data_IF_373240935226
#
_entry.id   IF_373240935226
#
_cell.length_a   1.000
_cell.length_b   1.000
_cell.length_c   1.000
_cell.angle_alpha   90.00
_cell.angle_beta   90.00
_cell.angle_gamma   90.00
#
_symmetry.space_group_name_H-M   'P 1'
#
loop_
_entity.id
_entity.type
_entity.pdbx_description
1 polymer ?
#
# COMPACT_ATOMS: atom_id res chain seq x y z
N UNK A 1 13.47 -24.80 58.23
CA UNK A 1 14.40 -24.15 57.25
C UNK A 1 13.67 -23.50 57.04
N UNK A 2 13.56 -22.02 57.10
CA UNK A 2 12.72 -20.62 56.63
C UNK A 2 13.32 -20.30 55.26
N UNK A 3 12.93 -20.60 54.18
CA UNK A 3 13.63 -20.37 53.21
C UNK A 3 13.04 -19.03 52.83
N UNK A 4 13.17 -17.87 53.23
CA UNK A 4 12.88 -16.38 52.78
C UNK A 4 13.30 -16.37 51.81
N UNK A 5 12.43 -16.29 50.92
CA UNK A 5 12.72 -15.98 49.43
C UNK A 5 12.73 -14.16 49.67
N UNK A 6 13.72 -13.48 49.36
CA UNK A 6 13.95 -12.21 49.01
C UNK A 6 13.89 -12.00 47.56
N UNK A 7 12.90 -11.51 46.55
CA UNK A 7 13.08 -11.17 45.07
C UNK A 7 14.04 -9.92 45.17
N UNK A 8 14.59 -10.20 43.68
CA UNK A 8 15.43 -8.82 44.04
C UNK A 8 14.94 -7.85 43.70
N UNK A 9 15.34 -6.26 43.98
CA UNK A 9 14.87 -4.92 43.47
C UNK A 9 14.47 -4.84 42.13
N UNK A 10 13.29 -4.17 41.81
CA UNK A 10 13.11 -4.29 40.55
C UNK A 10 13.78 -3.11 39.86
N UNK A 11 14.12 -3.26 38.77
CA UNK A 11 14.98 -2.64 37.79
C UNK A 11 14.16 -1.16 37.02
N UNK A 12 14.60 -0.57 37.26
CA UNK A 12 14.62 0.96 36.54
C UNK A 12 13.61 1.11 35.62
N UNK A 13 13.67 -0.15 34.41
CA UNK A 13 12.31 0.12 33.96
C UNK A 13 11.47 -0.93 34.37
N UNK A 14 11.37 -1.66 35.23
CA UNK A 14 10.32 -2.33 36.10
C UNK A 14 9.85 -1.35 37.03
N UNK A 15 10.13 -0.34 37.74
CA UNK A 15 9.93 0.47 38.34
C UNK A 15 8.99 1.83 37.22
N UNK A 16 9.74 2.10 35.62
CA UNK A 16 9.14 2.84 34.98
C UNK A 16 7.51 2.46 34.67
N UNK A 17 7.86 1.42 34.29
CA UNK A 17 5.98 0.78 34.13
C UNK A 17 5.53 0.53 34.87
N UNK A 18 5.65 0.48 36.54
CA UNK A 18 4.86 0.38 37.55
C UNK A 18 4.12 1.52 37.78
N UNK A 19 5.09 3.01 37.52
CA UNK A 19 4.62 3.85 37.83
C UNK A 19 3.88 4.58 36.47
N UNK A 20 4.28 4.03 35.54
CA UNK A 20 3.31 4.20 34.58
C UNK A 20 1.88 3.56 34.45
N UNK A 21 1.18 2.16 35.09
CA UNK A 21 0.85 1.71 35.51
C UNK A 21 0.01 2.13 36.24
N UNK A 22 0.90 2.31 37.57
CA UNK A 22 0.14 3.04 38.28
C UNK A 22 -1.16 4.32 38.36
N UNK A 23 0.04 5.22 36.94
CA UNK A 23 -1.02 6.38 36.99
C UNK A 23 -2.32 5.80 35.78
N UNK A 24 -1.55 5.06 35.14
CA UNK A 24 -2.88 4.80 34.00
C UNK A 24 -4.32 4.36 34.81
N UNK A 25 -4.03 3.56 35.65
CA UNK A 25 -5.22 3.19 36.57
C UNK A 25 -5.46 3.52 37.69
N UNK A 26 -5.11 4.88 38.08
CA UNK A 26 -5.52 5.89 39.17
C UNK A 26 -6.95 6.14 39.47
N UNK A 27 -7.39 6.02 38.38
CA UNK A 27 -8.74 6.14 38.10
C UNK A 27 -10.16 5.38 37.85
N UNK A 28 -9.29 4.28 37.49
CA UNK A 28 -10.04 2.95 37.13
C UNK A 28 -11.03 2.33 38.85
N UNK A 29 -12.33 2.27 38.74
CA UNK A 29 -12.89 1.94 39.75
C UNK A 29 -13.71 0.43 38.96
N UNK A 30 -12.87 -0.46 39.79
CA UNK A 30 -13.70 -2.31 39.34
C UNK A 30 -15.05 -2.52 39.82
N UNK A 31 -15.93 -2.91 39.39
CA UNK A 31 -16.97 -3.43 39.56
C UNK A 31 -17.14 -4.95 39.53
N UNK A 32 -18.49 -4.98 39.81
CA UNK A 32 -18.88 -6.47 39.65
C UNK A 32 -19.56 -7.22 38.07
N UNK A 33 -19.43 -5.93 37.08
CA UNK A 33 -20.49 -6.31 36.23
C UNK A 33 -19.09 -7.01 35.28
N UNK A 34 -19.85 -8.15 34.15
CA UNK A 34 -19.03 -8.74 33.37
C UNK A 34 -18.06 -7.69 32.12
N UNK A 35 -16.64 -8.14 32.20
CA UNK A 35 -15.81 -7.03 31.23
C UNK A 35 -16.37 -7.74 30.04
N UNK A 36 -16.50 -6.44 29.18
CA UNK A 36 -16.82 -6.15 27.82
C UNK A 36 -15.56 -5.51 26.79
N UNK A 37 -15.63 -6.12 25.71
CA UNK A 37 -15.10 -5.54 24.35
C UNK A 37 -15.18 -3.57 24.01
N UNK A 38 -14.61 -2.85 24.46
CA UNK A 38 -14.92 -1.66 23.94
C UNK A 38 -14.07 -1.36 22.51
N UNK A 39 -14.08 -1.28 21.29
CA UNK A 39 -13.72 -0.76 20.05
C UNK A 39 -13.22 0.63 20.45
N UNK A 40 -12.02 0.97 20.67
CA UNK A 40 -11.42 2.31 20.89
C UNK A 40 -11.42 3.40 19.97
N UNK A 41 -11.51 2.74 18.46
CA UNK A 41 -11.58 3.35 17.47
C UNK A 41 -12.79 4.24 16.74
N UNK A 42 -14.11 3.53 17.22
CA UNK A 42 -15.44 4.03 17.02
C UNK A 42 -16.27 4.80 18.35
N UNK A 43 -16.70 5.60 18.38
CA UNK A 43 -17.17 6.00 19.24
C UNK A 43 -18.74 5.54 19.97
N UNK A 44 -19.30 4.91 19.35
CA UNK A 44 -20.18 3.46 19.19
C UNK A 44 -19.33 2.55 20.53
N UNK A 45 -18.19 2.92 20.51
CA UNK A 45 -17.74 1.62 21.04
C UNK A 45 -17.81 -0.29 20.66
N UNK A 46 -18.68 -0.24 19.57
CA UNK A 46 -18.83 -1.46 18.88
C UNK A 46 -17.90 -1.89 17.65
N UNK A 47 -17.46 -2.52 17.73
CA UNK A 47 -16.70 -3.28 16.74
C UNK A 47 -16.90 -3.71 15.51
N UNK A 48 -16.97 -3.30 14.10
CA UNK A 48 -17.13 -4.20 13.03
C UNK A 48 -15.59 -3.52 11.88
N UNK A 49 -16.11 -4.53 11.38
CA UNK A 49 -14.51 -5.10 10.00
C UNK A 49 -14.18 -3.68 9.38
N UNK A 50 -15.05 -3.18 8.83
CA UNK A 50 -15.35 -1.62 8.37
C UNK A 50 -14.49 -1.13 9.32
N UNK A 51 -14.56 -1.06 10.40
CA UNK A 51 -13.93 0.13 11.20
C UNK A 51 -12.44 0.07 11.60
N UNK A 52 -12.34 -1.51 11.64
CA UNK A 52 -10.67 -2.23 11.97
C UNK A 52 -10.21 -1.68 10.70
N UNK A 53 -10.54 -2.21 9.26
CA UNK A 53 -9.59 -1.98 7.93
C UNK A 53 -9.41 -0.44 8.03
N UNK A 54 -10.13 0.52 8.40
CA UNK A 54 -10.04 1.69 8.20
C UNK A 54 -8.86 2.27 9.55
N UNK A 55 -8.76 2.19 10.47
CA UNK A 55 -7.85 2.13 11.41
C UNK A 55 -6.63 1.59 10.62
N UNK A 56 -6.61 0.23 10.20
CA UNK A 56 -5.49 -0.64 9.73
C UNK A 56 -4.72 0.41 8.39
N UNK A 57 -5.85 0.82 7.76
CA UNK A 57 -5.48 1.35 6.63
C UNK A 57 -5.52 2.95 6.96
N UNK A 58 -5.14 3.30 8.23
CA UNK A 58 -5.32 4.91 8.15
C UNK A 58 -3.52 5.13 7.99
N UNK A 59 -3.53 6.65 6.72
CA UNK A 59 -2.45 6.65 6.49
C UNK A 59 -1.56 5.96 5.14
N UNK A 60 -3.03 4.77 4.53
CA UNK A 60 -2.42 4.58 3.19
C UNK A 60 -2.86 5.25 2.29
N UNK A 61 -2.63 5.48 0.81
CA UNK A 61 -2.45 6.18 -0.47
C UNK A 61 -3.79 5.58 -0.77
N UNK A 62 -4.91 6.01 -0.85
CA UNK A 62 -6.06 5.92 -1.41
C UNK A 62 -6.08 6.07 -2.71
N UNK A 63 -5.48 4.73 -3.76
CA UNK A 63 -5.50 4.85 -4.83
C UNK A 63 -6.98 5.00 -5.74
N UNK A 64 -7.43 5.84 -5.40
CA UNK A 64 -9.14 6.31 -6.54
C UNK A 64 -9.44 5.92 -7.52
N UNK A 65 -8.42 5.46 -8.45
CA UNK A 65 -8.80 5.65 -9.97
C UNK A 65 -9.80 3.59 -10.10
N UNK A 66 -9.55 3.24 -9.25
CA UNK A 66 -9.86 2.04 -9.06
C UNK A 66 -11.48 1.53 -9.73
N UNK A 67 -12.20 2.65 -9.01
CA UNK A 67 -13.76 2.88 -9.17
C UNK A 67 -13.79 3.21 -10.81
N UNK A 68 -12.94 4.17 -11.31
CA UNK A 68 -12.90 4.35 -12.75
C UNK A 68 -12.73 3.31 -13.49
N UNK A 69 -11.58 2.54 -13.52
CA UNK A 69 -11.40 1.20 -14.19
C UNK A 69 -12.50 0.34 -14.35
N UNK A 70 -12.89 0.10 -13.34
CA UNK A 70 -14.03 -0.93 -12.78
C UNK A 70 -15.22 -0.65 -13.91
N UNK A 71 -16.07 0.75 -13.67
CA UNK A 71 -16.93 1.12 -14.67
C UNK A 71 -16.75 1.49 -16.17
N UNK A 72 -15.57 0.99 -16.70
CA UNK A 72 -15.16 1.16 -18.06
C UNK A 72 -15.89 0.01 -18.98
N UNK A 73 -16.28 0.34 -19.81
CA UNK A 73 -16.80 -0.86 -20.86
C UNK A 73 -15.59 -1.61 -21.48
N UNK A 74 -14.69 -1.66 -20.99
CA UNK A 74 -13.61 -2.89 -21.36
C UNK A 74 -13.83 -3.99 -20.64
N UNK A 75 -13.17 -4.73 -21.69
CA UNK A 75 -13.47 -6.72 -21.30
C UNK A 75 -12.87 -6.51 -20.00
N UNK A 76 -13.39 -7.89 -19.49
CA UNK A 76 -12.72 -8.51 -18.07
C UNK A 76 -11.13 -8.34 -18.36
N UNK A 77 -10.79 -8.90 -19.33
CA UNK A 77 -9.19 -9.04 -19.32
C UNK A 77 -8.61 -7.70 -19.45
N UNK A 78 -9.00 -7.22 -20.06
CA UNK A 78 -8.25 -5.44 -19.92
C UNK A 78 -8.21 -4.23 -18.76
N UNK A 79 -9.65 -4.88 -18.00
CA UNK A 79 -9.43 -4.62 -16.61
C UNK A 79 -8.47 -4.73 -15.74
N UNK A 80 -8.55 -6.59 -15.72
CA UNK A 80 -6.99 -7.09 -14.66
C UNK A 80 -6.45 -6.89 -15.08
N UNK A 81 -5.84 -6.51 -16.45
CA UNK A 81 -4.74 -6.00 -17.01
C UNK A 81 -4.21 -4.79 -16.57
N UNK A 82 -5.13 -3.77 -16.51
CA UNK A 82 -4.41 -2.52 -15.88
C UNK A 82 -4.56 -2.18 -14.84
N UNK A 83 -5.28 -3.65 -13.92
CA UNK A 83 -5.25 -3.34 -12.66
C UNK A 83 -4.08 -3.76 -12.09
N UNK A 84 -3.55 -5.02 -12.54
CA UNK A 84 -2.02 -5.05 -12.08
C UNK A 84 -1.26 -4.30 -12.55
N UNK A 85 -1.38 -3.62 -13.82
CA UNK A 85 -0.11 -2.68 -14.39
C UNK A 85 -0.35 -1.48 -13.17
N UNK A 86 -1.23 -0.74 -12.95
CA UNK A 86 -1.54 0.52 -11.91
C UNK A 86 -1.05 -0.37 -10.56
N UNK A 87 -0.83 -1.26 -10.05
CA UNK A 87 -0.39 -1.97 -9.17
C UNK A 87 1.30 -2.30 -8.84
N UNK A 88 1.70 -2.10 -10.55
CA UNK A 88 3.18 -2.82 -10.39
C UNK A 88 3.17 -3.99 -10.29
N UNK A 89 2.62 -4.95 -10.93
CA UNK A 89 2.08 -6.52 -10.52
C UNK A 89 2.40 -7.23 -11.65
N UNK A 90 2.77 -6.57 -12.97
CA UNK A 90 3.14 -7.31 -14.17
C UNK A 90 4.32 -7.92 -13.83
N UNK A 91 4.30 -9.18 -14.48
CA UNK A 91 5.64 -9.20 -14.90
C UNK A 91 6.82 -8.57 -16.11
N UNK A 92 7.65 -7.57 -15.43
CA UNK A 92 8.12 -6.79 -16.06
C UNK A 92 10.08 -7.14 -15.82
N UNK A 93 10.78 -6.75 -16.60
CA UNK A 93 12.05 -7.27 -16.14
C UNK A 93 12.58 -6.79 -15.12
N UNK A 94 12.25 -5.25 -14.45
CA UNK A 94 12.80 -5.04 -12.82
C UNK A 94 12.22 -5.43 -12.17
N UNK A 95 10.48 -6.55 -12.30
CA UNK A 95 10.28 -7.09 -11.23
C UNK A 95 10.51 -8.84 -11.16
N UNK A 96 11.34 -9.30 -12.42
CA UNK A 96 12.26 -10.34 -12.68
C UNK A 96 12.97 -10.38 -11.56
N UNK A 97 14.22 -9.43 -12.43
CA UNK A 97 15.25 -8.43 -11.19
C UNK A 97 15.13 -9.25 -9.76
N UNK A 98 14.41 -8.19 -9.30
CA UNK A 98 13.79 -8.08 -8.05
C UNK A 98 13.51 -9.44 -7.51
N UNK A 99 13.57 -10.71 -8.22
CA UNK A 99 13.00 -11.94 -7.89
C UNK A 99 14.33 -12.91 -7.98
N UNK A 100 15.37 -12.20 -8.45
CA UNK A 100 16.22 -13.06 -9.08
C UNK A 100 16.34 -13.81 -10.07
N UNK A 101 15.02 -13.63 -11.40
CA UNK A 101 15.04 -14.63 -12.30
C UNK A 101 15.76 -14.16 -13.66
N UNK A 102 15.64 -14.80 -14.52
CA UNK A 102 16.33 -14.30 -16.35
C UNK A 102 15.15 -13.01 -16.73
N UNK A 103 16.46 -12.36 -16.84
CA UNK A 103 15.76 -10.99 -17.34
C UNK A 103 16.31 -10.11 -17.86
N UNK A 104 16.36 -9.55 -19.52
CA UNK A 104 17.00 -8.67 -20.21
C UNK A 104 17.60 -7.44 -19.28
N UNK A 105 18.56 -6.93 -19.70
CA UNK A 105 19.09 -5.44 -18.62
C UNK A 105 17.96 -4.55 -19.54
N UNK A 106 17.83 -4.35 -20.31
CA UNK A 106 16.87 -3.54 -21.31
C UNK A 106 15.79 -3.82 -22.33
N UNK A 107 15.18 -2.44 -22.14
CA UNK A 107 14.05 -3.18 -23.01
C UNK A 107 13.60 -3.52 -24.25
N UNK A 108 13.36 -5.07 -24.51
CA UNK A 108 13.46 -5.65 -25.79
C UNK A 108 12.94 -4.59 -26.87
N UNK A 109 11.91 -3.66 -26.57
CA UNK A 109 11.33 -2.88 -27.64
C UNK A 109 12.12 -2.06 -28.36
N UNK A 110 12.82 -1.47 -27.43
CA UNK A 110 13.36 0.49 -27.74
C UNK A 110 15.05 -0.03 -27.54
N UNK A 111 15.39 -0.94 -26.81
CA UNK A 111 16.21 -0.89 -26.37
C UNK A 111 18.05 0.19 -25.53
N UNK A 112 16.78 0.88 -24.98
CA UNK A 112 16.90 2.86 -24.66
C UNK A 112 17.21 2.45 -23.08
N UNK A 113 15.96 2.03 -22.36
CA UNK A 113 15.99 2.38 -20.71
C UNK A 113 16.04 0.91 -20.17
N UNK A 114 15.53 0.44 -18.68
CA UNK A 114 15.02 -0.75 -18.51
C UNK A 114 13.41 -0.67 -18.04
N UNK A 115 13.00 -2.24 -18.48
CA UNK A 115 12.08 -2.64 -18.85
C UNK A 115 11.00 -2.41 -17.45
N UNK A 116 10.06 -1.61 -17.34
CA UNK A 116 9.11 -1.28 -16.54
C UNK A 116 8.21 -1.65 -17.20
N UNK A 117 7.11 -1.37 -16.13
CA UNK A 117 5.14 -1.52 -16.84
C UNK A 117 4.99 0.11 -16.83
N UNK A 118 5.45 1.02 -16.32
CA UNK A 118 5.04 2.23 -17.18
C UNK A 118 6.23 2.63 -18.65
N UNK A 119 7.75 2.41 -18.28
CA UNK A 119 8.16 2.28 -19.46
C UNK A 119 7.27 1.47 -21.09
N UNK A 120 7.07 0.07 -20.74
CA UNK A 120 6.55 -0.19 -21.33
C UNK A 120 4.84 0.08 -22.21
N UNK A 121 3.73 0.60 -21.35
CA UNK A 121 2.90 1.03 -21.72
C UNK A 121 3.01 2.70 -21.51
N UNK A 122 4.05 4.03 -21.87
CA UNK A 122 3.33 4.84 -21.86
C UNK A 122 4.60 5.70 -22.08
N UNK A 123 6.18 4.92 -21.77
CA UNK A 123 7.63 5.61 -22.01
C UNK A 123 8.03 5.48 -23.36
N UNK A 124 7.90 3.81 -23.63
CA UNK A 124 8.95 3.71 -24.73
C UNK A 124 8.59 4.43 -25.97
N UNK A 125 9.55 4.20 -26.75
CA UNK A 125 9.19 5.07 -28.27
C UNK A 125 8.09 3.96 -29.11
N UNK A 126 7.67 2.94 -28.75
CA UNK A 126 6.71 2.18 -29.39
C UNK A 126 5.57 2.42 -28.97
N UNK A 127 5.58 2.62 -27.42
CA UNK A 127 3.95 2.54 -26.86
C UNK A 127 3.61 4.22 -27.25
N UNK A 128 4.71 5.24 -27.42
CA UNK A 128 4.22 6.53 -27.27
C UNK A 128 3.44 6.60 -29.13
N UNK A 129 4.22 6.27 -29.64
CA UNK A 129 4.21 5.87 -31.15
C UNK A 129 2.60 5.52 -31.54
N UNK A 130 2.55 4.23 -30.81
CA UNK A 130 1.20 3.85 -30.79
C UNK A 130 0.12 4.46 -30.12
N UNK A 131 0.19 5.27 -29.12
CA UNK A 131 -1.05 6.17 -28.28
C UNK A 131 -0.86 7.50 -29.53
N UNK A 132 0.23 7.87 -29.75
CA UNK A 132 0.00 9.35 -30.79
C UNK A 132 -0.95 8.48 -32.23
N UNK A 133 -0.61 7.25 -32.44
CA UNK A 133 -1.57 7.15 -33.98
C UNK A 133 -2.66 7.00 -33.55
N UNK A 134 -3.30 6.44 -32.28
CA UNK A 134 -4.87 6.29 -31.71
C UNK A 134 -5.36 8.05 -31.61
N UNK A 135 -4.50 8.70 -30.95
CA UNK A 135 -5.05 10.01 -29.76
C UNK A 135 -4.82 10.93 -31.19
N UNK A 136 -4.16 11.06 -32.26
CA UNK A 136 -4.10 12.02 -33.06
C UNK A 136 -5.57 11.75 -34.07
N UNK A 137 -6.07 10.58 -34.75
CA UNK A 137 -6.96 9.95 -35.14
C UNK A 137 -8.91 10.37 -34.72
N UNK A 138 -8.22 10.38 -33.37
CA UNK A 138 -9.50 11.43 -32.36
C UNK A 138 -9.21 12.55 -32.46
N UNK A 139 -8.09 13.27 -32.73
CA UNK A 139 -8.22 15.16 -32.95
C UNK A 139 -7.57 15.25 -31.01
N UNK A 140 -6.90 13.95 -30.27
CA UNK A 140 -6.46 14.45 -29.05
C UNK A 140 -4.94 14.32 -28.61
N UNK A 141 -4.38 14.01 -30.06
CA UNK A 141 -2.70 14.11 -30.44
C UNK A 141 -1.98 14.83 -28.86
N UNK A 142 -2.29 15.93 -28.56
CA UNK A 142 -1.95 16.60 -27.38
C UNK A 142 -1.56 15.74 -25.82
N UNK A 143 -2.33 14.98 -25.98
CA UNK A 143 -2.30 14.21 -24.58
C UNK A 143 -1.44 12.57 -25.12
N UNK A 144 -0.93 12.82 -26.29
CA UNK A 144 0.47 11.34 -26.41
C UNK A 144 1.55 11.20 -25.24
N UNK A 145 1.57 10.53 -24.48
CA UNK A 145 2.68 10.16 -23.57
C UNK A 145 4.04 11.03 -24.11
N UNK A 146 4.61 11.59 -23.13
CA UNK A 146 6.03 11.86 -23.11
C UNK A 146 7.09 11.29 -22.54
N UNK A 147 8.37 11.45 -22.74
CA UNK A 147 9.29 10.85 -21.75
C UNK A 147 9.76 11.13 -20.89
N UNK A 148 9.14 12.62 -20.22
CA UNK A 148 10.20 13.32 -18.93
C UNK A 148 8.91 12.98 -17.75
N UNK A 149 7.63 12.08 -18.07
CA UNK A 149 6.80 11.90 -16.99
C UNK A 149 7.30 10.90 -16.14
N UNK A 150 8.46 10.32 -16.40
CA UNK A 150 9.26 9.34 -15.23
C UNK A 150 9.89 10.02 -14.33
N UNK A 151 9.68 11.55 -14.01
CA UNK A 151 10.27 12.31 -13.08
C UNK A 151 9.24 12.67 -12.11
N UNK A 152 8.25 11.57 -11.48
CA UNK A 152 7.76 12.23 -10.49
C UNK A 152 8.61 12.04 -9.30
N UNK A 153 8.25 13.02 -9.19
CA UNK A 153 9.31 13.40 -7.39
C UNK A 153 8.45 13.46 -6.15
N UNK A 154 9.01 12.73 -5.26
CA UNK A 154 8.40 11.98 -4.05
C UNK A 154 6.71 11.81 -3.40
#
# INVERSE_FOLDING_TARGET
MDCTYQPPPPSLIGIQQFLFLWDTLGDVQLTQEEDHHVWRHEASGLFSSKSCYKVLLLGSTVFEPWKRLWKTWAPPKCKFFLWLAIRNKCWTADRLQLRGLPHPDVCPMCDQAQETIQHLLTACIFARQFWHTILAAIGLGHLTPTADEEKGEP
#
